data_IF_931655272366
#
_entry.id   IF_931655272366
#
_cell.length_a   1.000
_cell.length_b   1.000
_cell.length_c   1.000
_cell.angle_alpha   90.00
_cell.angle_beta   90.00
_cell.angle_gamma   90.00
#
_symmetry.space_group_name_H-M   'P 1'
#
loop_
_entity.id
_entity.type
_entity.pdbx_description
1 polymer ?
#
# COMPACT_ATOMS: atom_id res chain seq x y z
N UNK A 1 25.28 44.78 49.62
CA UNK A 1 25.41 45.78 48.47
C UNK A 1 26.78 45.47 47.69
N UNK A 2 26.87 44.51 46.82
CA UNK A 2 27.32 44.69 45.22
C UNK A 2 27.16 43.66 44.20
N UNK A 3 26.68 43.99 43.05
CA UNK A 3 25.93 43.08 42.17
C UNK A 3 26.86 42.00 41.60
N UNK A 4 26.27 41.18 41.25
CA UNK A 4 26.53 40.15 40.24
C UNK A 4 26.63 40.63 38.87
N UNK A 5 27.82 40.07 37.67
CA UNK A 5 27.65 40.20 36.61
C UNK A 5 26.96 39.64 35.76
N UNK A 6 25.55 40.04 34.86
CA UNK A 6 24.96 39.35 34.10
C UNK A 6 25.71 39.24 33.01
N UNK A 7 26.03 38.00 32.48
CA UNK A 7 26.50 37.25 31.63
C UNK A 7 25.58 36.65 30.10
N UNK A 8 25.35 36.85 29.13
CA UNK A 8 24.52 36.63 28.24
C UNK A 8 24.71 34.73 28.46
N UNK A 9 23.03 34.37 28.32
CA UNK A 9 22.85 33.23 27.55
C UNK A 9 22.66 33.33 26.05
N UNK A 10 23.54 33.23 24.85
CA UNK A 10 23.58 33.02 23.30
C UNK A 10 22.63 31.92 23.74
N UNK A 11 21.22 32.37 23.58
CA UNK A 11 20.34 30.66 22.64
C UNK A 11 20.91 30.49 21.60
N UNK A 12 22.00 29.41 21.74
CA UNK A 12 22.18 28.93 20.19
C UNK A 12 21.36 27.53 19.62
N UNK A 13 20.34 28.09 18.56
CA UNK A 13 19.98 27.49 17.43
C UNK A 13 20.12 26.03 17.68
N UNK A 14 18.59 25.60 18.74
CA UNK A 14 18.74 23.58 18.04
C UNK A 14 17.84 23.69 16.95
N UNK A 15 18.96 24.11 15.66
CA UNK A 15 18.47 23.29 14.41
C UNK A 15 17.58 21.87 14.80
N UNK A 16 16.57 22.02 15.09
CA UNK A 16 15.96 20.59 14.87
C UNK A 16 16.43 19.65 13.50
N UNK A 17 17.16 18.95 13.56
CA UNK A 17 17.21 17.71 12.99
C UNK A 17 15.80 17.63 11.94
N UNK A 18 15.56 18.24 10.93
CA UNK A 18 14.39 17.76 10.08
C UNK A 18 15.23 16.32 10.12
N UNK A 19 14.38 15.00 10.49
CA UNK A 19 14.26 13.71 10.55
C UNK A 19 14.36 13.96 8.69
N UNK A 20 15.12 13.42 7.73
CA UNK A 20 15.17 13.35 6.11
C UNK A 20 13.68 12.63 5.87
N UNK A 21 12.41 13.26 5.76
CA UNK A 21 11.43 12.81 5.06
C UNK A 21 11.67 11.68 4.48
N UNK A 22 11.68 10.47 4.60
CA UNK A 22 11.52 9.04 4.10
C UNK A 22 10.53 9.41 3.31
N UNK A 23 10.85 10.28 1.56
CA UNK A 23 9.73 10.40 0.44
C UNK A 23 9.31 8.85 0.34
N UNK A 24 7.86 8.82 0.29
CA UNK A 24 6.83 7.66 -0.34
C UNK A 24 7.33 7.58 -1.66
N UNK A 25 8.07 6.41 -1.86
CA UNK A 25 8.28 5.65 -3.22
C UNK A 25 6.89 6.32 -3.90
N UNK A 26 7.37 7.46 -4.80
CA UNK A 26 6.30 7.60 -5.81
C UNK A 26 5.95 6.80 -6.89
N UNK A 27 4.62 6.29 -6.91
CA UNK A 27 3.99 4.96 -7.65
C UNK A 27 2.87 5.34 -7.86
N UNK A 28 2.65 4.79 -9.28
CA UNK A 28 1.66 4.81 -10.27
C UNK A 28 0.35 3.54 -10.18
N UNK A 29 -0.49 3.81 -10.30
CA UNK A 29 -1.70 2.55 -10.04
C UNK A 29 -2.19 2.57 -10.94
N UNK A 30 -3.03 1.17 -11.89
CA UNK A 30 -3.94 1.53 -12.58
C UNK A 30 -4.85 0.44 -11.75
N UNK A 31 -6.30 0.38 -11.55
CA UNK A 31 -7.24 0.39 -10.92
C UNK A 31 -8.43 -0.18 -12.26
N UNK A 32 -8.57 -0.99 -13.15
CA UNK A 32 -9.85 -1.08 -14.22
C UNK A 32 -10.71 -1.30 -13.84
N UNK A 33 -12.19 -0.53 -13.78
CA UNK A 33 -13.45 -1.16 -13.88
C UNK A 33 -13.70 -1.92 -14.60
N UNK A 34 -14.15 -3.09 -14.20
CA UNK A 34 -15.14 -4.31 -15.34
C UNK A 34 -15.11 -5.55 -15.17
N UNK A 35 -16.12 -6.27 -15.68
CA UNK A 35 -16.44 -7.55 -14.94
C UNK A 35 -15.40 -9.08 -15.84
N UNK A 36 -14.66 -9.58 -14.93
CA UNK A 36 -13.69 -10.55 -15.13
C UNK A 36 -12.63 -10.76 -14.63
N UNK A 37 -12.09 -9.11 -14.79
CA UNK A 37 -10.53 -9.26 -14.28
C UNK A 37 -10.19 -8.32 -13.32
N UNK A 38 -10.23 -9.06 -11.69
CA UNK A 38 -9.32 -7.97 -11.22
C UNK A 38 -7.45 -7.82 -11.80
N UNK A 39 -7.56 -6.82 -11.74
CA UNK A 39 -6.45 -6.60 -12.28
C UNK A 39 -5.95 -4.87 -11.24
N UNK A 40 -4.58 -4.94 -10.73
CA UNK A 40 -3.44 -4.18 -10.37
C UNK A 40 -2.18 -4.24 -10.95
N UNK A 41 -2.21 -3.14 -11.60
CA UNK A 41 -0.98 -2.68 -12.27
C UNK A 41 -0.13 -1.22 -11.79
N UNK A 42 0.96 -1.76 -10.67
CA UNK A 42 2.19 -0.75 -10.34
C UNK A 42 3.31 -0.10 -11.06
N UNK A 43 3.04 0.84 -11.61
CA UNK A 43 4.20 1.74 -12.44
C UNK A 43 5.21 2.65 -11.44
N UNK A 44 6.04 2.93 -11.87
CA UNK A 44 7.02 4.08 -11.05
C UNK A 44 6.40 5.23 -11.89
N UNK A 45 6.39 6.34 -10.86
CA UNK A 45 5.49 6.91 -11.39
C UNK A 45 5.96 8.49 -12.23
N UNK A 46 5.51 8.70 -13.34
CA UNK A 46 6.42 10.01 -14.44
C UNK A 46 7.11 10.82 -14.02
N UNK A 47 8.20 10.74 -14.70
CA UNK A 47 9.31 11.92 -14.05
C UNK A 47 8.59 13.61 -13.72
N UNK A 48 7.47 13.44 -15.17
CA UNK A 48 7.33 14.93 -15.23
C UNK A 48 6.19 15.23 -14.32
N UNK A 49 5.75 14.31 -12.90
CA UNK A 49 5.54 14.73 -12.23
C UNK A 49 3.62 14.77 -12.46
N UNK A 50 3.65 14.28 -13.47
CA UNK A 50 1.98 14.23 -14.39
C UNK A 50 1.35 12.89 -14.42
N UNK A 51 -0.40 12.54 -14.43
CA UNK A 51 -0.62 11.36 -14.74
C UNK A 51 -0.68 10.96 -16.34
N UNK A 52 -0.39 9.81 -16.88
CA UNK A 52 -0.48 9.64 -17.86
C UNK A 52 -1.36 10.36 -18.94
N UNK A 53 -1.53 11.20 -20.39
CA UNK A 53 -2.00 11.78 -21.04
C UNK A 53 -2.29 10.65 -22.18
N UNK A 54 -3.79 10.81 -22.41
CA UNK A 54 -3.97 9.57 -23.32
C UNK A 54 -3.60 10.41 -24.62
N UNK A 55 -3.54 9.49 -26.06
CA UNK A 55 -3.57 9.96 -26.98
C UNK A 55 -4.86 10.63 -27.83
N UNK A 56 -4.50 11.74 -28.30
CA UNK A 56 -5.85 12.12 -28.81
C UNK A 56 -6.23 11.85 -30.08
N UNK A 57 -5.82 11.10 -30.79
CA UNK A 57 -6.59 10.04 -31.42
C UNK A 57 -7.04 8.96 -30.98
N UNK A 58 -7.63 8.64 -29.75
CA UNK A 58 -8.31 8.00 -29.14
C UNK A 58 -8.85 8.36 -28.10
N UNK A 59 -10.42 7.67 -28.31
CA UNK A 59 -11.40 8.48 -27.78
C UNK A 59 -11.80 7.75 -26.03
N UNK A 60 -10.46 8.47 -25.05
CA UNK A 60 -10.04 8.56 -24.14
C UNK A 60 -10.49 9.72 -23.27
N UNK A 61 -11.47 9.77 -22.39
CA UNK A 61 -11.31 11.31 -21.26
C UNK A 61 -10.89 10.81 -20.29
N UNK A 62 -10.08 11.70 -19.43
CA UNK A 62 -9.83 11.72 -18.27
C UNK A 62 -10.35 12.54 -17.45
N UNK A 63 -10.79 12.37 -16.15
CA UNK A 63 -11.12 13.32 -15.24
C UNK A 63 -10.08 14.51 -14.74
N UNK A 64 -10.51 15.16 -14.17
CA UNK A 64 -9.69 16.32 -13.38
C UNK A 64 -8.48 15.55 -12.52
N UNK A 65 -7.33 16.22 -12.55
CA UNK A 65 -6.34 15.84 -11.30
C UNK A 65 -7.26 16.60 -9.55
N UNK A 66 -7.09 15.54 -8.63
CA UNK A 66 -7.73 16.31 -7.30
C UNK A 66 -6.58 17.28 -7.11
N UNK A 67 -7.54 18.92 -6.73
CA UNK A 67 -6.45 19.96 -6.48
C UNK A 67 -6.04 20.05 -5.01
N UNK A 68 -6.69 18.87 -4.58
CA UNK A 68 -6.12 18.73 -2.91
C UNK A 68 -4.85 18.26 -2.71
N UNK A 69 -4.37 18.60 -1.75
CA UNK A 69 -2.41 18.70 -1.62
C UNK A 69 -2.32 17.53 -0.75
N UNK A 70 -2.95 16.35 -1.02
CA UNK A 70 -3.19 15.00 -0.80
C UNK A 70 -1.35 14.42 -1.36
N UNK A 71 -0.86 13.76 -0.97
CA UNK A 71 0.11 12.87 -1.10
C UNK A 71 -0.46 11.37 -2.55
N UNK A 72 -1.46 11.36 -2.30
CA UNK A 72 -1.82 10.34 -3.01
C UNK A 72 -2.97 11.42 -4.29
N UNK A 73 -2.92 11.36 -5.05
CA UNK A 73 -3.86 11.75 -6.03
C UNK A 73 -4.67 10.30 -6.68
N UNK A 74 -5.77 10.80 -7.20
CA UNK A 74 -6.18 9.77 -8.66
C UNK A 74 -7.33 10.69 -9.62
N UNK A 75 -7.33 9.93 -10.36
CA UNK A 75 -8.22 10.07 -11.83
C UNK A 75 -8.52 8.66 -12.12
N UNK A 76 -9.63 9.15 -13.00
CA UNK A 76 -10.54 8.20 -14.07
C UNK A 76 -10.38 8.39 -15.24
N UNK A 77 -10.05 7.52 -15.60
CA UNK A 77 -10.35 7.32 -17.55
C UNK A 77 -11.14 6.59 -17.93
N UNK A 78 -11.81 7.01 -19.06
CA UNK A 78 -13.37 6.60 -19.75
C UNK A 78 -13.07 6.52 -21.20
N UNK A 79 -13.61 5.73 -21.63
CA UNK A 79 -13.69 5.13 -23.20
C UNK A 79 -14.90 4.90 -23.34
N UNK A 80 -15.96 5.08 -24.85
CA UNK A 80 -17.11 4.44 -25.15
C UNK A 80 -16.77 3.06 -25.90
N UNK A 81 -15.07 3.18 -26.77
CA UNK A 81 -14.74 2.61 -27.78
C UNK A 81 -13.91 1.44 -26.82
N UNK A 82 -12.87 1.37 -26.14
CA UNK A 82 -11.62 1.23 -25.26
C UNK A 82 -12.45 0.63 -23.73
N UNK A 83 -11.92 -0.80 -23.85
CA UNK A 83 -12.21 -1.39 -22.38
C UNK A 83 -10.93 -0.25 -21.17
N UNK A 84 -11.38 -0.78 -20.63
CA UNK A 84 -10.35 -0.30 -19.02
C UNK A 84 -8.92 -1.15 -19.92
N UNK A 85 -8.96 -2.28 -19.99
CA UNK A 85 -7.15 -2.80 -20.85
C UNK A 85 -7.54 -2.24 -21.26
N UNK A 86 -7.48 -2.36 -22.43
CA UNK A 86 -7.07 -1.37 -23.72
C UNK A 86 -6.75 -0.11 -23.21
N UNK A 87 -6.95 0.63 -22.92
CA UNK A 87 -6.75 2.26 -22.09
C UNK A 87 -5.54 1.81 -21.15
N UNK A 88 -5.64 0.77 -20.46
CA UNK A 88 -4.17 0.80 -19.46
C UNK A 88 -2.86 0.60 -20.94
N UNK A 89 -3.28 -0.48 -21.66
CA UNK A 89 -2.15 -1.04 -22.41
C UNK A 89 -1.95 0.29 -23.87
N UNK A 90 -3.05 1.01 -23.55
CA UNK A 90 -2.67 2.64 -24.64
C UNK A 90 -1.39 3.20 -23.79
N UNK A 91 -0.83 2.87 -22.42
CA UNK A 91 0.01 4.06 -21.82
C UNK A 91 1.15 2.95 -21.71
N UNK A 92 0.94 1.45 -21.60
CA UNK A 92 2.02 0.71 -21.18
C UNK A 92 3.58 0.87 -21.92
N UNK A 93 3.89 1.43 -23.01
CA UNK A 93 5.39 1.68 -23.51
C UNK A 93 6.01 2.82 -22.80
N UNK A 94 5.10 3.48 -22.19
CA UNK A 94 5.60 4.74 -21.91
C UNK A 94 6.04 4.60 -20.02
N UNK A 95 5.29 3.40 -19.59
CA UNK A 95 5.69 3.26 -18.21
C UNK A 95 6.49 2.26 -17.99
N UNK A 96 7.47 2.42 -16.84
CA UNK A 96 8.30 1.60 -16.38
C UNK A 96 7.60 0.66 -15.05
N UNK A 97 7.00 -1.01 -15.26
CA UNK A 97 6.61 -1.53 -13.96
C UNK A 97 7.35 -1.30 -12.79
N UNK A 98 6.85 -1.43 -11.89
CA UNK A 98 7.68 -1.00 -10.55
C UNK A 98 8.55 -2.79 -10.33
N UNK A 99 9.26 -2.61 -10.11
CA UNK A 99 10.25 -4.03 -10.05
C UNK A 99 9.79 -4.09 -8.35
N UNK A 100 9.59 -6.05 -8.28
CA UNK A 100 9.75 -6.26 -6.82
C UNK A 100 11.18 -5.93 -5.87
N UNK A 101 12.15 -5.26 -6.37
CA UNK A 101 12.68 -4.77 -5.95
C UNK A 101 13.00 -3.29 -5.19
N UNK A 102 11.58 -2.56 -5.96
CA UNK A 102 11.26 -1.24 -5.89
C UNK A 102 11.84 -0.28 -4.10
N UNK A 103 11.39 -1.38 -3.53
CA UNK A 103 10.92 -0.73 -2.12
C UNK A 103 12.61 -0.87 -1.49
N UNK A 104 13.06 -2.20 -1.50
CA UNK A 104 14.65 -2.27 -1.11
C UNK A 104 15.38 -0.98 -1.68
N UNK A 105 15.29 -0.87 -2.85
CA UNK A 105 16.54 0.33 -3.57
C UNK A 105 16.18 1.47 -2.92
N UNK A 106 14.37 1.72 -2.78
CA UNK A 106 14.24 2.86 -2.66
C UNK A 106 14.08 3.72 -1.04
N UNK A 107 14.06 2.73 -0.18
CA UNK A 107 14.29 2.78 1.03
C UNK A 107 15.33 2.34 1.62
N UNK A 108 16.22 2.92 2.43
CA UNK A 108 17.38 2.68 3.29
C UNK A 108 16.91 1.67 4.30
N UNK A 109 17.79 0.50 4.59
CA UNK A 109 17.63 -0.13 6.00
C UNK A 109 18.37 0.75 7.00
N UNK A 110 16.89 0.78 8.14
CA UNK A 110 17.55 1.73 9.29
C UNK A 110 18.18 1.08 10.43
N UNK A 111 18.88 1.81 11.26
CA UNK A 111 19.78 1.00 12.46
C UNK A 111 18.73 0.05 13.25
N UNK A 112 17.38 0.24 13.78
CA UNK A 112 16.47 -1.02 14.18
C UNK A 112 16.55 -1.58 13.51
N UNK A 113 16.24 -1.80 11.79
CA UNK A 113 16.16 -2.79 11.17
C UNK A 113 17.82 -3.73 11.14
N UNK A 114 18.65 -3.05 11.29
CA UNK A 114 20.15 -3.77 11.30
C UNK A 114 20.56 -4.57 12.58
N UNK A 115 20.00 -4.06 13.60
CA UNK A 115 20.23 -4.55 14.72
C UNK A 115 19.74 -5.72 15.21
N UNK A 116 18.50 -5.42 14.62
CA UNK A 116 17.16 -6.71 14.77
C UNK A 116 18.08 -8.10 13.62
N UNK A 117 18.41 -7.71 12.68
CA UNK A 117 19.10 -8.42 11.57
C UNK A 117 20.37 -9.54 11.67
N UNK A 118 21.09 -8.60 12.71
CA UNK A 118 22.21 -9.24 13.31
C UNK A 118 21.88 -10.04 14.81
N UNK A 119 21.36 -9.67 15.21
CA UNK A 119 20.66 -10.45 16.20
C UNK A 119 19.51 -11.83 16.02
N UNK A 120 18.79 -11.90 15.24
CA UNK A 120 18.49 -13.09 13.92
C UNK A 120 19.45 -13.72 13.52
N UNK A 121 20.48 -12.93 13.16
CA UNK A 121 21.28 -13.93 12.44
C UNK A 121 22.25 -15.14 12.96
N UNK A 122 22.57 -14.20 14.89
CA UNK A 122 23.31 -14.62 15.84
C UNK A 122 22.55 -15.73 16.29
N UNK A 123 20.97 -15.54 16.48
CA UNK A 123 20.51 -16.84 17.12
C UNK A 123 20.28 -17.94 16.01
N UNK A 124 19.84 -17.80 14.72
CA UNK A 124 19.74 -18.82 14.02
C UNK A 124 20.68 -19.77 13.58
N UNK A 125 22.15 -19.20 13.16
CA UNK A 125 23.66 -19.83 13.66
C UNK A 125 23.63 -20.68 15.03
N UNK A 126 22.99 -20.10 15.52
CA UNK A 126 23.06 -20.83 17.18
C UNK A 126 22.02 -21.97 16.69
N UNK A 127 20.83 -21.74 16.54
CA UNK A 127 20.05 -22.47 16.36
C UNK A 127 20.22 -23.86 15.57
N UNK A 128 21.32 -23.72 14.68
CA UNK A 128 21.75 -24.38 13.05
C UNK A 128 22.62 -25.32 13.51
N UNK A 129 23.61 -25.13 14.79
CA UNK A 129 24.33 -25.61 15.76
C UNK A 129 23.75 -26.59 16.57
N UNK A 130 22.85 -26.15 17.17
CA UNK A 130 22.58 -27.25 18.17
C UNK A 130 21.49 -28.00 17.92
N UNK A 131 20.72 -27.45 17.33
CA UNK A 131 19.14 -28.09 16.96
C UNK A 131 19.41 -29.55 15.74
N UNK A 132 19.61 -30.67 15.28
CA UNK A 132 19.50 -31.30 14.94
C UNK A 132 17.70 -31.85 14.13
N UNK A 133 17.41 -31.56 14.61
CA UNK A 133 15.80 -31.26 14.13
C UNK A 133 14.49 -30.33 13.69
N UNK A 134 14.16 -30.71 12.60
CA UNK A 134 13.32 -30.34 11.87
C UNK A 134 12.07 -29.96 11.98
N UNK A 135 10.95 -28.69 12.08
CA UNK A 135 11.20 -27.33 11.13
C UNK A 135 12.01 -26.39 12.48
N UNK A 136 13.25 -25.71 11.98
CA UNK A 136 13.99 -24.96 12.68
C UNK A 136 13.02 -23.27 12.64
N UNK A 137 12.76 -22.58 13.68
CA UNK A 137 12.15 -21.80 13.27
C UNK A 137 12.73 -20.87 14.82
N UNK A 138 12.50 -19.61 14.57
CA UNK A 138 13.17 -18.40 15.73
C UNK A 138 11.93 -17.95 16.07
N UNK A 139 11.42 -17.43 17.94
CA UNK A 139 10.49 -16.98 17.86
C UNK A 139 11.33 -15.08 17.90
N UNK A 140 10.40 -14.47 17.87
CA UNK A 140 10.52 -13.23 17.75
C UNK A 140 11.47 -12.95 19.15
N UNK A 141 12.36 -12.38 19.00
CA UNK A 141 13.05 -11.36 19.70
C UNK A 141 12.62 -10.25 20.75
N UNK A 142 12.43 -9.65 21.72
CA UNK A 142 11.87 -8.52 22.16
C UNK A 142 12.58 -7.77 21.59
N UNK A 143 13.99 -7.46 21.13
CA UNK A 143 14.71 -6.25 20.92
C UNK A 143 14.44 -5.77 19.36
N UNK A 144 13.89 -7.08 18.59
CA UNK A 144 13.50 -7.45 17.37
C UNK A 144 11.62 -6.51 17.25
N UNK A 145 11.39 -5.20 16.68
CA UNK A 145 10.09 -5.10 16.50
C UNK A 145 9.03 -6.13 15.36
N UNK A 146 7.76 -6.11 15.78
CA UNK A 146 7.22 -6.79 14.70
C UNK A 146 7.56 -6.16 13.20
N UNK A 147 7.49 -4.62 13.12
CA UNK A 147 7.74 -3.99 11.84
C UNK A 147 9.30 -4.23 11.19
N UNK A 148 10.48 -4.18 12.28
CA UNK A 148 11.36 -4.51 11.90
C UNK A 148 11.77 -6.05 10.95
N UNK A 149 10.94 -6.88 11.48
CA UNK A 149 11.06 -8.35 11.45
C UNK A 149 10.34 -8.18 9.79
N UNK A 150 9.27 -7.75 9.63
CA UNK A 150 8.37 -7.89 8.10
C UNK A 150 9.27 -6.65 7.44
N UNK A 151 9.57 -6.27 7.66
CA UNK A 151 10.53 -5.04 6.56
C UNK A 151 11.91 -5.57 6.16
N UNK A 152 12.84 -6.46 7.19
CA UNK A 152 13.81 -7.50 6.68
C UNK A 152 13.49 -8.86 6.07
N UNK A 153 11.69 -8.83 5.78
CA UNK A 153 10.81 -10.48 5.50
C UNK A 153 11.06 -9.63 3.49
N UNK A 154 9.72 -8.39 3.75
CA UNK A 154 10.41 -7.55 2.63
C UNK A 154 11.81 -7.24 1.84
N UNK A 155 12.69 -7.18 2.27
CA UNK A 155 13.99 -7.07 1.69
C UNK A 155 14.50 -8.53 1.37
N UNK A 156 13.66 -9.66 1.67
CA UNK A 156 14.03 -11.12 1.04
C UNK A 156 15.14 -11.80 1.98
N UNK A 157 15.31 -11.38 3.21
CA UNK A 157 16.43 -11.79 4.40
C UNK A 157 16.20 -11.96 5.23
N UNK A 158 14.63 -12.46 5.40
CA UNK A 158 14.16 -13.48 6.38
C UNK A 158 12.99 -13.83 5.66
N UNK A 159 12.39 -15.17 6.80
CA UNK A 159 10.68 -15.57 6.61
C UNK A 159 9.87 -15.53 7.41
N UNK A 160 8.62 -14.99 7.59
CA UNK A 160 8.06 -14.92 8.53
C UNK A 160 7.37 -15.98 8.46
N UNK A 161 6.98 -16.61 9.70
CA UNK A 161 6.15 -17.80 9.85
C UNK A 161 4.97 -17.44 11.06
N UNK A 162 4.02 -18.41 10.77
CA UNK A 162 2.72 -18.70 11.80
C UNK A 162 1.51 -17.28 11.25
N UNK A 163 0.82 -16.90 12.68
CA UNK A 163 -0.84 -16.37 12.12
C UNK A 163 -0.21 -14.69 11.45
N UNK A 164 1.19 -14.13 11.18
CA UNK A 164 1.41 -12.96 11.27
C UNK A 164 2.23 -13.01 9.43
N UNK A 165 2.33 -14.34 8.73
CA UNK A 165 2.84 -14.69 7.54
C UNK A 165 2.32 -14.15 6.46
N UNK A 166 1.03 -13.69 6.89
CA UNK A 166 0.62 -12.95 5.57
C UNK A 166 0.81 -11.53 5.47
N UNK A 167 1.42 -10.80 6.31
CA UNK A 167 1.90 -9.81 6.32
C UNK A 167 3.59 -9.45 5.33
N UNK A 168 4.09 -10.36 5.10
CA UNK A 168 5.08 -10.50 4.65
C UNK A 168 5.19 -11.48 3.22
N UNK A 169 5.92 -11.17 2.38
CA UNK A 169 5.92 -11.78 0.99
C UNK A 169 5.91 -13.35 1.13
N UNK A 170 5.44 -14.15 0.54
CA UNK A 170 5.93 -15.94 0.22
C UNK A 170 7.11 -16.25 -0.19
N UNK A 171 8.47 -16.37 0.26
CA UNK A 171 9.28 -16.57 -0.61
C UNK A 171 9.47 -18.24 -0.37
N UNK A 172 10.00 -18.77 -1.63
CA UNK A 172 10.26 -19.93 -1.27
C UNK A 172 11.51 -19.52 -1.10
N UNK A 173 12.79 -20.89 -0.60
CA UNK A 173 14.19 -21.01 -0.54
C UNK A 173 14.84 -20.52 -1.95
N UNK A 174 14.26 -20.97 -3.19
CA UNK A 174 14.54 -20.16 -4.20
C UNK A 174 14.90 -19.39 -4.90
N UNK A 175 13.79 -17.98 -4.20
CA UNK A 175 13.50 -16.68 -4.38
C UNK A 175 13.57 -15.68 -3.85
N UNK A 176 14.13 -15.75 -2.92
CA UNK A 176 14.72 -15.36 -1.72
C UNK A 176 16.39 -15.09 -1.78
N UNK A 177 16.59 -13.41 -1.45
CA UNK A 177 17.89 -12.55 -2.25
C UNK A 177 18.34 -12.81 -0.63
N UNK A 178 18.31 -13.90 -0.37
CA UNK A 178 18.80 -14.21 1.35
C UNK A 178 19.71 -14.90 0.82
N UNK A 179 20.85 -15.10 -0.45
CA UNK A 179 21.99 -15.29 -0.74
C UNK A 179 22.70 -14.41 0.37
N UNK A 180 23.06 -14.37 1.61
CA UNK A 180 23.41 -14.52 2.81
C UNK A 180 24.97 -14.59 1.72
N UNK A 181 25.85 -13.79 2.11
CA UNK A 181 27.78 -13.61 1.23
C UNK A 181 27.87 -15.00 1.91
N UNK A 182 28.34 -15.82 1.46
CA UNK A 182 28.85 -16.84 2.18
C UNK A 182 30.15 -16.39 2.22
N UNK A 183 30.90 -16.17 3.01
CA UNK A 183 32.34 -16.65 3.72
C UNK A 183 32.00 -18.04 3.82
N UNK A 184 32.67 -18.66 3.01
CA UNK A 184 32.58 -20.38 3.15
C UNK A 184 31.83 -21.41 2.74
N UNK A 185 32.16 -21.72 1.34
CA UNK A 185 31.73 -22.76 0.74
C UNK A 185 30.27 -23.14 0.03
N UNK A 186 30.06 -23.70 -0.81
CA UNK A 186 29.18 -23.56 -2.15
C UNK A 186 28.12 -24.61 -2.66
N UNK A 187 28.15 -25.55 -1.56
CA UNK A 187 27.11 -26.90 -1.98
C UNK A 187 25.53 -26.66 -0.92
N UNK A 188 25.90 -25.74 0.05
CA UNK A 188 24.07 -26.19 0.97
C UNK A 188 23.73 -25.26 0.38
N UNK A 189 22.37 -25.48 -0.03
CA UNK A 189 21.51 -24.03 0.26
C UNK A 189 21.09 -23.60 1.40
N UNK A 190 21.62 -22.11 1.58
CA UNK A 190 21.67 -21.02 3.20
C UNK A 190 20.56 -21.79 3.07
N UNK A 191 19.91 -22.13 4.11
CA UNK A 191 18.72 -22.30 5.16
C UNK A 191 18.29 -20.63 5.57
N UNK A 192 17.29 -19.98 4.93
CA UNK A 192 17.16 -18.00 5.52
C UNK A 192 16.55 -18.37 6.71
N UNK A 193 16.50 -17.67 7.62
CA UNK A 193 16.08 -17.61 8.73
C UNK A 193 14.98 -17.64 8.70
N UNK A 194 14.15 -18.11 9.90
CA UNK A 194 12.42 -17.89 10.06
C UNK A 194 12.03 -17.85 11.40
N UNK A 195 11.30 -16.79 10.85
CA UNK A 195 10.64 -15.96 12.28
C UNK A 195 9.66 -15.81 12.43
N UNK A 196 9.00 -16.49 13.88
CA UNK A 196 7.49 -16.19 14.41
C UNK A 196 7.46 -15.10 15.11
N UNK A 197 6.33 -13.83 14.31
CA UNK A 197 6.01 -12.59 15.28
C UNK A 197 5.39 -13.04 16.38
N UNK A 198 5.35 -13.10 17.37
CA UNK A 198 4.34 -13.03 18.41
C UNK A 198 3.47 -11.69 19.11
N UNK A 199 4.17 -10.68 18.60
CA UNK A 199 3.52 -9.03 18.84
C UNK A 199 2.33 -8.75 18.29
N UNK A 200 1.10 -8.50 18.63
CA UNK A 200 0.12 -7.51 18.00
C UNK A 200 0.53 -6.41 17.13
N UNK A 201 0.38 -6.76 15.84
CA UNK A 201 0.59 -5.73 14.48
C UNK A 201 -0.35 -4.78 14.87
N UNK A 202 0.31 -3.53 15.05
CA UNK A 202 -0.65 -2.26 15.42
C UNK A 202 0.40 -1.34 13.80
N UNK A 203 -1.02 -1.21 13.32
CA UNK A 203 -0.32 -0.36 11.62
C UNK A 203 0.15 0.82 11.97
N UNK A 204 0.13 1.95 12.71
CA UNK A 204 0.72 2.78 12.89
C UNK A 204 2.15 2.74 13.38
N UNK A 205 2.81 1.62 13.71
CA UNK A 205 4.05 1.04 13.81
C UNK A 205 4.55 0.71 12.81
N UNK A 206 3.58 0.05 11.56
CA UNK A 206 4.34 -0.28 10.31
C UNK A 206 4.26 0.75 9.13
N UNK A 207 3.26 1.33 9.27
CA UNK A 207 3.32 3.02 8.52
C UNK A 207 3.12 4.14 8.99
N UNK A 208 4.03 5.24 8.35
CA UNK A 208 3.39 6.63 8.35
C UNK A 208 2.29 7.57 8.07
N UNK A 209 1.51 8.19 8.38
CA UNK A 209 0.85 9.19 8.20
C UNK A 209 0.11 9.31 6.99
N UNK A 210 1.50 9.52 6.39
CA UNK A 210 1.34 10.39 4.71
C UNK A 210 1.39 8.73 4.13
N UNK A 211 1.59 7.92 4.40
CA UNK A 211 1.28 6.49 3.66
C UNK A 211 -0.11 6.02 3.35
N UNK A 212 -1.06 6.97 4.59
CA UNK A 212 -2.85 6.50 4.80
C UNK A 212 -3.42 7.41 3.62
N UNK A 213 -3.80 6.56 2.91
CA UNK A 213 -4.74 7.14 1.78
C UNK A 213 -6.28 7.52 2.32
N UNK A 214 -6.96 6.44 2.90
CA UNK A 214 -8.07 6.45 3.49
C UNK A 214 -8.21 5.16 4.80
N UNK A 215 -9.56 5.96 5.34
CA UNK A 215 -10.01 4.79 6.07
C UNK A 215 -11.21 5.16 6.02
N UNK A 216 -11.48 3.82 6.79
CA UNK A 216 -13.45 3.47 6.73
C UNK A 216 -13.79 2.99 8.35
N UNK A 217 -14.93 3.31 8.92
CA UNK A 217 -15.76 2.65 9.83
C UNK A 217 -16.92 2.18 10.10
N UNK A 218 -17.26 1.03 10.87
CA UNK A 218 -17.97 0.68 11.42
C UNK A 218 -18.79 0.64 12.47
N UNK A 219 -19.56 0.00 13.34
CA UNK A 219 -19.69 -0.61 14.48
C UNK A 219 -18.97 -1.77 14.97
N UNK A 220 -18.21 -2.20 13.54
CA UNK A 220 -17.61 -3.88 14.35
C UNK A 220 -16.30 -3.62 13.35
N UNK A 221 -16.12 -3.04 12.12
CA UNK A 221 -14.92 -3.06 12.03
C UNK A 221 -14.46 -1.76 11.01
N UNK A 222 -12.87 -2.06 11.59
CA UNK A 222 -12.23 -0.51 10.53
C UNK A 222 -11.12 -0.89 9.62
N UNK A 223 -11.42 -0.36 8.32
CA UNK A 223 -10.61 -0.54 7.10
C UNK A 223 -9.39 0.48 6.94
N UNK A 224 -8.76 0.45 6.45
CA UNK A 224 -7.57 1.19 6.07
C UNK A 224 -6.69 1.12 5.14
N UNK A 225 -6.95 1.91 3.90
CA UNK A 225 -5.86 2.45 2.91
C UNK A 225 -4.89 2.50 2.81
N UNK A 226 -3.93 1.73 2.60
CA UNK A 226 -2.85 2.33 2.88
C UNK A 226 -1.42 1.84 1.68
N UNK A 227 -0.32 2.82 1.72
CA UNK A 227 0.65 2.64 0.87
C UNK A 227 1.61 1.77 1.81
N UNK A 228 1.77 0.17 1.50
CA UNK A 228 2.62 -0.97 2.09
C UNK A 228 3.42 -1.20 0.96
N UNK A 229 5.02 -0.85 1.62
CA UNK A 229 5.96 -1.79 1.03
C UNK A 229 6.08 -1.32 -0.82
N UNK A 230 5.57 -0.39 -0.96
CA UNK A 230 5.42 0.63 -2.55
C UNK A 230 4.16 0.27 -3.38
N UNK A 231 3.24 -0.45 -2.46
CA UNK A 231 2.02 -0.88 -3.16
C UNK A 231 0.56 -0.74 -2.44
N UNK A 232 -0.39 -0.26 -2.95
CA UNK A 232 -1.78 0.11 -2.46
C UNK A 232 -2.45 -1.15 -1.51
N UNK A 233 -2.68 -1.36 -0.21
CA UNK A 233 -3.20 -2.23 0.35
C UNK A 233 -4.24 -1.78 1.41
N UNK A 234 -5.65 -2.31 1.34
CA UNK A 234 -6.47 -2.25 2.47
C UNK A 234 -6.30 -3.30 3.43
N UNK A 235 -6.54 -2.73 4.87
CA UNK A 235 -6.60 -3.12 5.98
C UNK A 235 -7.18 -3.20 6.86
N UNK A 236 -7.57 -4.43 7.66
CA UNK A 236 -8.94 -4.49 8.49
C UNK A 236 -8.29 -4.80 9.86
N UNK A 237 -9.06 -4.23 10.93
CA UNK A 237 -9.50 -4.86 11.93
C UNK A 237 -10.76 -4.42 12.76
N UNK A 238 -10.73 -5.71 13.65
CA UNK A 238 -11.94 -5.48 14.44
C UNK A 238 -11.98 -4.54 15.23
N UNK A 239 -13.37 -3.83 15.79
CA UNK A 239 -13.66 -2.74 16.78
C UNK A 239 -13.06 -3.35 18.11
N UNK A 240 -12.44 -2.54 18.84
CA UNK A 240 -11.71 -3.04 19.92
C UNK A 240 -10.54 -3.90 20.30
N UNK A 241 -10.08 -3.88 18.92
CA UNK A 241 -8.92 -5.15 18.73
C UNK A 241 -7.62 -3.92 18.31
N UNK A 242 -6.43 -4.15 18.71
CA UNK A 242 -5.28 -3.36 18.28
C UNK A 242 -4.71 -4.30 16.90
N UNK A 243 -4.83 -5.43 16.76
CA UNK A 243 -4.03 -5.78 15.32
C UNK A 243 -5.03 -5.58 14.36
N UNK A 244 -4.26 -5.24 13.36
CA UNK A 244 -4.43 -5.14 12.03
C UNK A 244 -3.96 -6.54 10.82
N UNK A 245 -4.79 -6.51 10.12
CA UNK A 245 -4.81 -7.89 9.41
C UNK A 245 -5.05 -7.41 7.89
N UNK A 246 -4.24 -7.70 6.61
CA UNK A 246 -4.39 -7.68 5.09
C UNK A 246 -5.54 -7.92 4.70
N UNK A 247 -6.27 -7.52 4.26
CA UNK A 247 -7.37 -7.72 3.29
C UNK A 247 -7.31 -8.06 1.78
N UNK A 248 -6.13 -7.15 1.47
CA UNK A 248 -5.55 -7.47 0.16
C UNK A 248 -4.10 -8.56 0.23
N UNK A 249 -4.07 -9.61 -1.21
CA UNK A 249 -3.04 -10.46 -0.75
C UNK A 249 -1.57 -9.24 -1.16
N UNK A 250 -0.58 -9.77 -0.02
CA UNK A 250 0.93 -9.04 -0.20
C UNK A 250 1.79 -10.28 -1.15
N UNK A 251 2.42 -9.74 -1.86
CA UNK A 251 3.26 -10.18 -2.97
C UNK A 251 2.78 -10.75 -4.52
N UNK A 252 1.23 -10.91 -4.46
CA UNK A 252 0.33 -11.35 -5.37
C UNK A 252 -0.45 -9.87 -5.86
N UNK A 253 -0.22 -9.22 -5.82
CA UNK A 253 -0.86 -7.60 -5.94
C UNK A 253 -1.57 -7.79 -6.98
N UNK A 254 -1.06 -8.41 -8.25
CA UNK A 254 -2.13 -7.75 -9.57
C UNK A 254 -3.09 -8.78 -9.38
N UNK A 255 -3.69 -8.99 -8.45
CA UNK A 255 -5.28 -9.64 -8.36
C UNK A 255 -5.98 -8.67 -7.07
N UNK A 256 -5.50 -8.18 -6.71
CA UNK A 256 -5.77 -7.08 -6.40
C UNK A 256 -6.75 -5.52 -6.14
N UNK A 257 -6.94 -5.70 -7.61
CA UNK A 257 -7.73 -4.66 -7.93
C UNK A 257 -9.00 -4.17 -7.79
N UNK A 258 -10.01 -5.35 -8.15
CA UNK A 258 -11.30 -5.39 -7.88
C UNK A 258 -11.58 -4.62 -6.36
N UNK A 259 -11.11 -5.17 -5.25
CA UNK A 259 -11.27 -5.05 -3.87
C UNK A 259 -10.99 -3.93 -3.19
N UNK A 260 -9.49 -2.97 -3.90
CA UNK A 260 -9.14 -1.73 -3.72
C UNK A 260 -10.41 -0.93 -4.82
N UNK A 261 -10.76 -0.74 -5.63
CA UNK A 261 -11.44 -0.18 -6.64
C UNK A 261 -12.98 -0.24 -5.84
N UNK A 262 -13.22 -1.28 -5.36
CA UNK A 262 -15.03 -1.24 -4.40
C UNK A 262 -14.50 -0.88 -3.14
N UNK A 263 -13.47 -0.50 -2.55
CA UNK A 263 -13.55 0.09 -1.13
C UNK A 263 -12.74 1.82 -1.59
N UNK A 264 -12.77 2.05 -2.35
CA UNK A 264 -12.48 3.09 -2.83
C UNK A 264 -13.74 4.12 -3.47
N UNK A 265 -14.25 3.38 -4.47
CA UNK A 265 -15.85 3.59 -5.35
C UNK A 265 -16.82 3.85 -3.74
N UNK A 266 -17.15 2.53 -3.28
CA UNK A 266 -18.46 2.63 -1.99
C UNK A 266 -18.19 2.87 -0.88
N UNK A 267 -16.66 2.85 -0.52
CA UNK A 267 -16.93 3.46 0.91
C UNK A 267 -16.42 4.63 1.05
N UNK A 268 -15.06 5.04 0.23
CA UNK A 268 -14.42 5.95 0.61
C UNK A 268 -15.25 7.52 -0.33
N UNK A 269 -16.38 6.59 -1.68
CA UNK A 269 -17.21 7.74 -2.49
C UNK A 269 -16.58 8.62 -2.92
N UNK A 270 -15.51 8.13 -3.58
CA UNK A 270 -13.82 8.75 -4.35
C UNK A 270 -14.69 9.27 -6.15
N UNK A 271 -15.12 8.35 -6.32
CA UNK A 271 -15.73 8.01 -7.52
C UNK A 271 -17.73 8.29 -7.54
N UNK A 272 -18.01 8.99 -6.84
CA UNK A 272 -19.58 9.46 -6.61
C UNK A 272 -20.22 10.21 -7.79
N UNK A 273 -19.14 11.64 -7.82
CA UNK A 273 -19.43 12.51 -9.19
C UNK A 273 -19.59 11.84 -9.88
N UNK A 274 -18.50 11.33 -10.49
CA UNK A 274 -18.65 10.38 -11.77
C UNK A 274 -19.34 9.83 -11.86
N UNK A 275 -20.18 8.43 -10.68
CA UNK A 275 -21.08 7.44 -10.74
C UNK A 275 -22.24 8.37 -10.76
N UNK A 276 -22.46 9.55 -10.25
CA UNK A 276 -23.94 9.94 -10.79
C UNK A 276 -23.86 10.84 -12.36
N UNK A 277 -23.01 10.95 -12.78
CA UNK A 277 -22.75 11.81 -13.94
C UNK A 277 -22.92 10.45 -14.84
N UNK A 278 -22.44 9.23 -14.87
CA UNK A 278 -22.62 8.22 -16.04
C UNK A 278 -24.10 7.63 -15.89
N UNK A 279 -24.94 7.65 -14.26
CA UNK A 279 -26.06 7.00 -14.22
C UNK A 279 -27.18 8.59 -14.75
N UNK A 280 -26.99 9.62 -14.90
CA UNK A 280 -27.91 10.97 -15.18
C UNK A 280 -27.25 10.14 -17.16
N UNK A 281 -26.45 10.01 -17.56
CA UNK A 281 -26.61 9.87 -18.85
C UNK A 281 -27.14 8.80 -19.64
N UNK A 282 -27.89 7.34 -18.48
CA UNK A 282 -29.14 6.90 -18.88
C UNK A 282 -28.36 5.49 -18.83
N UNK A 283 -26.85 5.09 -18.40
CA UNK A 283 -26.61 3.69 -18.17
C UNK A 283 -26.90 3.22 -17.05
N UNK A 284 -28.26 3.13 -16.85
CA UNK A 284 -28.74 2.31 -15.85
C UNK A 284 -28.07 0.88 -15.68
N UNK A 285 -26.60 1.06 -15.36
CA UNK A 285 -26.42 -0.63 -15.08
C UNK A 285 -27.32 -0.72 -13.60
N UNK A 286 -28.21 -1.83 -13.72
CA UNK A 286 -28.93 -2.25 -12.68
C UNK A 286 -27.69 -2.25 -11.41
N UNK A 287 -28.12 -1.77 -10.32
CA UNK A 287 -27.56 -2.12 -9.09
C UNK A 287 -27.43 -3.52 -8.95
N UNK A 288 -26.15 -3.91 -8.85
CA UNK A 288 -25.68 -5.37 -8.47
C UNK A 288 -25.22 -5.18 -6.96
N UNK A 289 -26.78 -5.02 -6.56
CA UNK A 289 -26.65 -5.58 -5.07
C UNK A 289 -26.78 -6.85 -5.13
N UNK A 290 -25.73 -7.37 -3.85
CA UNK A 290 -25.38 -8.58 -3.36
C UNK A 290 -25.86 -9.77 -4.27
N UNK A 291 -25.62 -10.74 -4.78
CA UNK A 291 -25.27 -12.06 -4.83
C UNK A 291 -23.71 -12.64 -5.46
N UNK A 292 -23.77 -13.42 -4.92
CA UNK A 292 -23.09 -14.44 -5.35
C UNK A 292 -23.31 -15.24 -6.41
N UNK A 293 -22.69 -14.66 -8.25
CA UNK A 293 -23.72 -15.17 -9.12
C UNK A 293 -21.94 -16.06 -9.48
N UNK A 294 -22.21 -17.77 -9.02
CA UNK A 294 -21.30 -18.48 -9.94
C UNK A 294 -22.29 -18.39 -11.62
N UNK A 295 -21.49 -18.80 -12.22
CA UNK A 295 -22.28 -18.36 -13.96
C UNK A 295 -23.02 -17.12 -14.11
N UNK A 296 -22.15 -16.37 -14.68
CA UNK A 296 -22.84 -15.55 -15.91
C UNK A 296 -22.79 -15.65 -17.04
N UNK A 297 -23.08 -16.20 -17.99
CA UNK A 297 -22.83 -16.47 -19.43
C UNK A 297 -22.92 -15.13 -20.17
N UNK A 298 -22.22 -14.94 -20.93
CA UNK A 298 -22.31 -13.58 -22.06
C UNK A 298 -23.53 -13.31 -22.83
N UNK A 299 -24.22 -12.32 -22.44
CA UNK A 299 -25.29 -11.45 -23.11
C UNK A 299 -24.69 -10.76 -24.25
N UNK A 300 -24.66 -11.23 -25.61
CA UNK A 300 -24.08 -10.45 -26.63
C UNK A 300 -25.68 -9.30 -26.38
N UNK A 301 -25.21 -8.22 -26.04
CA UNK A 301 -26.53 -7.45 -26.58
C UNK A 301 -25.93 -6.57 -27.83
N UNK A 302 -26.23 -6.94 -28.84
CA UNK A 302 -26.73 -6.32 -30.16
C UNK A 302 -27.01 -5.30 -29.87
N UNK A 303 -27.27 -3.86 -29.71
CA UNK A 303 -28.46 -2.81 -29.35
C UNK A 303 -27.57 -1.56 -30.21
N UNK A 304 -27.91 -1.14 -31.67
CA UNK A 304 -27.59 -0.17 -32.03
C UNK A 304 -28.56 0.82 -31.15
N UNK A 305 -27.66 2.20 -30.29
CA UNK A 305 -27.62 2.84 -29.62
C UNK A 305 -26.97 4.22 -30.76
N UNK A 306 -27.89 4.87 -31.57
CA UNK A 306 -27.64 6.38 -32.15
C UNK A 306 -26.89 7.29 -30.89
N UNK A 307 -26.02 8.04 -31.55
CA UNK A 307 -24.88 8.20 -30.53
C UNK A 307 -25.44 9.86 -30.09
N UNK A 308 -25.70 9.60 -28.31
CA UNK A 308 -25.72 10.84 -27.86
C UNK A 308 -24.11 10.69 -27.34
N UNK A 309 -23.70 11.95 -28.01
CA UNK A 309 -22.59 12.37 -27.59
C UNK A 309 -22.57 13.45 -26.24
N UNK A 310 -22.55 13.11 -25.36
CA UNK A 310 -22.35 13.92 -24.08
C UNK A 310 -20.86 14.50 -23.30
N UNK A 311 -20.84 15.42 -24.07
CA UNK A 311 -18.96 15.97 -23.93
C UNK A 311 -18.77 16.61 -22.46
N UNK A 312 -18.47 15.53 -21.48
CA UNK A 312 -18.09 15.39 -19.85
C UNK A 312 -16.85 16.92 -20.18
N UNK A 313 -16.82 18.13 -20.65
CA UNK A 313 -15.40 18.96 -20.72
C UNK A 313 -14.83 18.71 -19.56
N UNK A 314 -15.56 18.66 -17.94
CA UNK A 314 -14.96 19.08 -16.91
C UNK A 314 -15.61 18.24 -16.18
N UNK A 315 -14.56 16.88 -15.54
CA UNK A 315 -15.48 16.37 -14.16
C UNK A 315 -13.83 16.81 -12.72
N UNK A 316 -14.51 16.94 -11.89
CA UNK A 316 -13.19 17.44 -10.82
C UNK A 316 -13.89 15.98 -9.89
N UNK A 317 -13.06 15.18 -9.35
CA UNK A 317 -12.93 14.20 -8.44
C UNK A 317 -12.68 14.95 -6.56
N UNK A 318 -13.09 15.85 -6.08
CA UNK A 318 -12.89 15.80 -4.57
C UNK A 318 -13.25 14.78 -3.92
N UNK A 319 -12.98 14.57 -2.03
CA UNK A 319 -12.73 14.18 -1.60
C UNK A 319 -14.18 14.25 -0.99
N UNK A 320 -15.65 14.05 -0.98
CA UNK A 320 -16.23 14.06 0.49
C UNK A 320 -15.42 14.85 1.19
N UNK A 321 -15.68 15.27 2.16
CA UNK A 321 -15.36 15.85 3.74
C UNK A 321 -15.66 14.65 4.58
N UNK A 322 -14.94 13.79 4.69
CA UNK A 322 -14.62 12.70 6.01
C UNK A 322 -13.47 11.75 5.65
N UNK A 323 -12.31 11.90 6.54
CA UNK A 323 -12.23 11.60 8.10
C UNK A 323 -11.50 12.95 8.61
N UNK A 324 -12.15 13.03 10.06
CA UNK A 324 -10.99 13.99 10.78
C UNK A 324 -9.93 13.55 10.99
N UNK A 325 -8.60 14.05 10.54
CA UNK A 325 -7.19 14.20 10.39
C UNK A 325 -7.55 13.49 12.01
N UNK A 326 -8.08 13.69 13.04
CA UNK A 326 -8.09 12.96 14.35
C UNK A 326 -7.74 11.39 14.54
N UNK A 327 -8.26 11.10 13.11
CA UNK A 327 -8.55 9.15 13.27
C UNK A 327 -6.54 8.65 13.76
N UNK A 328 -5.61 9.11 13.41
CA UNK A 328 -4.56 8.64 14.28
C UNK A 328 -4.23 9.61 15.10
N UNK A 329 -4.73 11.18 15.70
CA UNK A 329 -4.21 12.01 16.54
C UNK A 329 -5.01 11.97 17.87
N UNK A 330 -6.39 11.93 17.85
CA UNK A 330 -7.73 12.42 18.57
C UNK A 330 -7.44 11.56 20.21
N UNK A 331 -6.29 10.06 20.23
CA UNK A 331 -5.92 9.90 21.46
C UNK A 331 -4.71 10.02 21.42
N UNK A 332 -3.74 11.36 21.10
CA UNK A 332 -2.44 11.18 21.09
C UNK A 332 -2.14 12.27 21.80
N UNK A 333 -3.27 13.56 21.97
CA UNK A 333 -2.49 14.58 23.16
C UNK A 333 -3.28 14.21 23.99
N UNK A 334 -3.91 13.36 24.62
CA UNK A 334 -4.58 13.36 25.73
C UNK A 334 -4.16 12.70 27.41
N UNK A 335 -2.84 12.45 27.04
CA UNK A 335 -1.99 11.86 28.40
C UNK A 335 -0.34 12.12 28.33
N UNK A 336 -0.52 13.21 28.70
CA UNK A 336 0.85 14.19 28.87
C UNK A 336 0.10 15.16 29.51
N UNK A 337 -0.53 15.01 30.85
CA UNK A 337 -0.82 16.06 32.05
C UNK A 337 -1.58 15.10 32.46
N UNK A 338 -1.74 14.19 33.81
CA UNK A 338 -2.02 13.88 34.76
C UNK A 338 -1.95 13.15 36.01
#
# INVERSE_FOLDING_TARGET
MTGYPSSYYYLSDLRENRATRIDVPKSLVFLPDGSGNSFYGAYEFPHDGHFPRPDASLDIVKTQESSDDTTTKVVAYCSRTLSSIQIIESFKYDLSPMSESYYTKSVPITTSERNCQDQIEKEWYELLEYTSMAPKQLAQNPACSSCDIISLAHRGLLMVTGVYSELAPKYTNQNTKATIKNYLEPENEVEVPKVNIRDPIILHYMVSPVQVYGSWKNKRTQLALVWYFGHLHLFERKMGSTTWWPKTKIDVEHGNGAILLNFMRYRMKLFKKLDDKIAEYGFRNKVIDFISCQSCIPLEAKVNTDHMMAEIKHLHISREDTPRQGFLVDKFLKNEDD
#
